data_IF_899939584154
#
_entry.id   IF_899939584154
#
_cell.length_a   1.000
_cell.length_b   1.000
_cell.length_c   1.000
_cell.angle_alpha   90.00
_cell.angle_beta   90.00
_cell.angle_gamma   90.00
#
_symmetry.space_group_name_H-M   'P 1'
#
loop_
_entity.id
_entity.type
_entity.pdbx_description
1 polymer ?
#
# COMPACT_ATOMS: atom_id res chain seq x y z
N UNK A 1 32.04 -10.97 51.39
CA UNK A 1 30.69 -11.56 50.71
C UNK A 1 29.52 -10.79 50.55
N UNK A 2 29.22 -11.11 49.18
CA UNK A 2 27.88 -10.68 49.14
C UNK A 2 27.93 -10.32 47.13
N UNK A 3 28.05 -11.85 46.75
CA UNK A 3 28.06 -11.62 45.09
C UNK A 3 28.28 -13.20 44.80
N UNK A 4 27.24 -13.96 45.16
CA UNK A 4 26.80 -15.12 44.42
C UNK A 4 25.39 -15.60 45.11
N UNK A 5 24.35 -14.49 44.69
CA UNK A 5 23.17 -14.56 44.42
C UNK A 5 22.15 -14.69 43.36
N UNK A 6 22.51 -13.94 42.33
CA UNK A 6 21.92 -13.67 41.25
C UNK A 6 22.03 -14.32 39.98
N UNK A 7 22.95 -15.23 39.75
CA UNK A 7 23.23 -16.35 39.05
C UNK A 7 22.77 -17.50 38.97
N UNK A 8 21.69 -17.49 40.22
CA UNK A 8 21.23 -19.09 40.50
C UNK A 8 19.98 -18.76 39.53
N UNK A 9 19.25 -17.89 39.45
CA UNK A 9 17.67 -17.45 39.26
C UNK A 9 17.89 -17.90 37.37
N UNK A 10 18.93 -17.33 36.90
CA UNK A 10 18.78 -17.51 35.36
C UNK A 10 19.10 -18.31 35.12
N UNK A 11 19.64 -19.17 35.91
CA UNK A 11 19.76 -20.34 35.04
C UNK A 11 18.98 -21.62 35.29
N UNK A 12 17.95 -21.19 35.96
CA UNK A 12 16.63 -22.19 36.31
C UNK A 12 15.61 -21.95 35.36
N UNK A 13 15.23 -20.70 34.97
CA UNK A 13 13.86 -20.29 34.35
C UNK A 13 15.02 -21.19 32.42
N UNK A 14 16.09 -21.17 32.24
CA UNK A 14 16.17 -21.68 30.76
C UNK A 14 16.82 -22.74 30.42
N UNK A 15 16.88 -23.86 31.84
CA UNK A 15 16.59 -25.23 32.39
C UNK A 15 15.16 -26.19 32.19
N UNK A 16 13.77 -25.32 32.14
CA UNK A 16 12.75 -25.73 32.02
C UNK A 16 12.49 -25.74 30.20
N UNK A 17 13.06 -25.35 29.65
CA UNK A 17 12.65 -24.73 28.42
C UNK A 17 13.11 -25.81 27.78
N UNK A 18 13.63 -27.23 27.87
CA UNK A 18 15.04 -28.00 26.91
C UNK A 18 14.18 -29.53 27.51
N UNK A 19 13.18 -29.70 28.38
CA UNK A 19 12.76 -30.80 28.36
C UNK A 19 11.41 -31.18 28.55
N UNK A 20 10.50 -30.76 27.76
CA UNK A 20 9.23 -31.44 27.88
C UNK A 20 9.04 -31.57 26.32
N UNK A 21 9.47 -32.57 25.20
CA UNK A 21 8.94 -32.60 24.51
C UNK A 21 7.48 -33.51 24.32
N UNK A 22 6.40 -33.17 24.43
CA UNK A 22 5.13 -33.76 24.72
C UNK A 22 3.87 -33.01 24.90
N UNK A 23 2.70 -32.82 23.22
CA UNK A 23 2.07 -32.09 23.41
C UNK A 23 1.06 -32.69 24.35
N UNK A 24 0.91 -31.90 25.44
CA UNK A 24 -0.64 -32.06 26.34
C UNK A 24 -0.97 -30.68 26.70
N UNK A 25 -2.12 -30.61 25.69
CA UNK A 25 -3.05 -29.25 25.44
C UNK A 25 -3.64 -28.92 27.03
N UNK A 26 -2.86 -27.82 27.61
CA UNK A 26 -3.21 -27.00 28.71
C UNK A 26 -3.02 -25.61 28.73
N UNK A 27 -4.71 -24.79 28.35
CA UNK A 27 -4.70 -23.72 28.61
C UNK A 27 -4.08 -22.81 29.99
N UNK A 28 -3.46 -22.32 29.60
CA UNK A 28 -2.83 -21.21 31.26
C UNK A 28 -3.52 -20.33 31.02
N UNK A 29 -3.89 -19.95 32.31
CA UNK A 29 -4.14 -18.49 32.55
C UNK A 29 -3.49 -18.15 33.97
N UNK A 30 -2.91 -16.76 33.34
CA UNK A 30 -2.10 -15.88 34.64
C UNK A 30 -2.96 -14.83 34.47
N UNK A 31 -3.35 -13.85 35.55
CA UNK A 31 -3.58 -12.56 36.06
C UNK A 31 -2.31 -11.86 36.24
N UNK A 32 -2.43 -10.60 35.41
CA UNK A 32 -1.34 -9.89 35.13
C UNK A 32 -2.34 -7.96 35.72
N UNK A 33 -1.63 -8.13 36.99
CA UNK A 33 -2.60 -6.75 37.46
C UNK A 33 -1.40 -5.25 36.54
N UNK A 34 -1.74 -4.55 36.52
CA UNK A 34 -0.92 -3.28 35.64
C UNK A 34 -1.93 -1.88 36.33
N UNK A 35 -0.66 -1.24 36.51
CA UNK A 35 -0.80 0.25 36.93
C UNK A 35 -1.35 1.36 35.97
N UNK A 36 -1.83 2.13 36.42
CA UNK A 36 -2.11 3.56 35.07
C UNK A 36 -0.77 3.96 34.66
N UNK A 37 -0.87 3.92 33.01
CA UNK A 37 0.66 3.82 32.70
C UNK A 37 1.42 2.98 32.30
N UNK A 38 0.93 1.63 32.74
CA UNK A 38 2.04 0.35 32.66
C UNK A 38 1.45 -0.30 31.54
N UNK A 39 2.11 -1.28 30.69
CA UNK A 39 2.13 -1.68 29.04
C UNK A 39 2.26 -3.20 29.75
N UNK A 40 1.55 -4.58 29.26
CA UNK A 40 2.06 -5.89 29.64
C UNK A 40 1.88 -6.45 28.10
N UNK A 41 3.21 -6.98 27.42
CA UNK A 41 3.41 -7.35 26.43
C UNK A 41 2.91 -9.05 26.40
N UNK A 42 1.96 -9.54 25.60
CA UNK A 42 1.87 -10.96 25.95
C UNK A 42 1.58 -11.40 24.56
N UNK A 43 2.46 -12.76 25.02
CA UNK A 43 2.82 -13.45 23.29
C UNK A 43 2.67 -15.08 23.49
N UNK A 44 1.59 -15.50 22.42
CA UNK A 44 1.22 -16.72 22.61
C UNK A 44 2.09 -17.62 21.20
N UNK A 45 3.04 -17.59 22.07
CA UNK A 45 4.14 -18.99 21.52
C UNK A 45 3.19 -20.29 21.15
N UNK A 46 3.32 -20.85 19.83
CA UNK A 46 2.63 -21.80 19.45
C UNK A 46 1.08 -21.70 18.75
N UNK A 47 0.38 -20.85 19.55
CA UNK A 47 -1.38 -20.84 19.53
C UNK A 47 -1.93 -19.66 18.15
N UNK A 48 -2.63 -20.08 17.62
CA UNK A 48 -2.65 -19.02 16.18
C UNK A 48 -3.35 -18.03 16.23
N UNK A 49 -4.02 -18.10 17.67
CA UNK A 49 -4.91 -16.92 18.06
C UNK A 49 -4.94 -16.48 19.44
N UNK A 50 -4.60 -15.42 19.54
CA UNK A 50 -5.18 -14.12 21.45
C UNK A 50 -6.25 -14.00 21.11
N UNK A 51 -6.88 -14.22 22.43
CA UNK A 51 -8.50 -13.36 22.78
C UNK A 51 -8.15 -13.36 24.01
N UNK A 52 -8.69 -11.73 23.81
CA UNK A 52 -8.93 -10.76 24.57
C UNK A 52 -10.65 -10.70 24.66
N UNK A 53 -10.94 -10.99 26.57
CA UNK A 53 -12.14 -10.93 26.87
C UNK A 53 -12.20 -9.74 27.76
N UNK A 54 -13.20 -8.67 27.66
CA UNK A 54 -13.45 -7.52 28.93
C UNK A 54 -14.28 -8.09 29.54
N UNK A 55 -13.52 -8.03 30.97
CA UNK A 55 -14.78 -8.91 32.03
C UNK A 55 -15.50 -7.94 33.10
N UNK A 56 -14.74 -7.02 33.13
CA UNK A 56 -15.05 -5.76 33.72
C UNK A 56 -14.26 -3.94 33.31
N UNK A 57 -14.35 -2.98 33.73
CA UNK A 57 -14.04 -1.96 33.39
C UNK A 57 -12.09 -1.92 33.65
N UNK A 58 -11.66 -2.80 34.60
CA UNK A 58 -10.15 -2.54 35.13
C UNK A 58 -9.87 -4.25 34.61
N UNK A 59 -10.53 -5.24 33.91
CA UNK A 59 -10.11 -6.67 33.69
C UNK A 59 -10.11 -6.88 32.63
N UNK A 60 -9.18 -7.37 32.30
CA UNK A 60 -9.22 -8.23 30.58
C UNK A 60 -8.52 -9.92 30.82
N UNK A 61 -9.24 -10.58 30.48
CA UNK A 61 -9.05 -11.73 30.31
C UNK A 61 -8.22 -12.57 29.02
N UNK A 62 -7.47 -12.64 29.09
CA UNK A 62 -6.09 -13.18 27.54
C UNK A 62 -6.08 -14.82 27.85
N UNK A 63 -6.84 -15.07 26.56
CA UNK A 63 -6.54 -16.30 26.30
C UNK A 63 -5.60 -17.21 24.82
N UNK A 64 -4.88 -18.13 24.72
CA UNK A 64 -4.65 -18.49 23.63
C UNK A 64 -4.97 -19.68 23.39
N UNK A 65 -5.33 -20.17 21.84
CA UNK A 65 -6.10 -21.02 21.34
C UNK A 65 -5.88 -21.60 19.61
N UNK A 66 -5.88 -22.76 19.28
CA UNK A 66 -6.23 -22.57 17.56
C UNK A 66 -7.59 -22.93 17.03
N UNK A 67 -7.40 -22.53 15.79
CA UNK A 67 -9.04 -22.78 15.44
C UNK A 67 -9.37 -23.90 14.73
N UNK A 68 -10.53 -23.98 14.64
CA UNK A 68 -10.98 -25.05 14.05
C UNK A 68 -11.45 -25.15 12.61
N UNK A 69 -10.64 -26.64 12.05
CA UNK A 69 -10.56 -26.93 11.04
C UNK A 69 -11.77 -27.33 9.99
N UNK A 70 -12.53 -26.33 8.77
CA UNK A 70 -13.56 -26.97 7.79
C UNK A 70 -13.07 -27.63 7.09
N UNK A 71 -13.25 -28.76 5.99
CA UNK A 71 -12.45 -29.66 5.18
C UNK A 71 -12.79 -28.87 3.82
N UNK A 72 -11.65 -29.44 2.52
CA UNK A 72 -11.71 -28.31 1.90
C UNK A 72 -12.34 -29.19 0.54
N UNK A 73 -12.98 -28.26 -0.79
CA UNK A 73 -13.27 -29.14 -2.22
C UNK A 73 -12.44 -28.40 -3.01
N UNK A 74 -12.09 -29.14 -4.25
CA UNK A 74 -10.94 -29.13 -5.33
C UNK A 74 -11.25 -28.18 -6.88
N UNK A 75 -10.26 -27.54 -7.09
CA UNK A 75 -10.03 -27.11 -8.30
C UNK A 75 -10.55 -27.99 -10.02
N UNK A 76 -10.59 -26.85 -10.64
CA UNK A 76 -10.33 -26.75 -11.92
C UNK A 76 -9.73 -25.60 -12.98
N UNK A 77 -8.96 -26.23 -13.89
CA UNK A 77 -7.92 -25.14 -14.42
C UNK A 77 -8.05 -26.13 -15.98
N UNK A 78 -7.67 -24.90 -16.93
CA UNK A 78 -8.17 -24.06 -17.78
C UNK A 78 -8.32 -23.88 -19.62
N UNK A 79 -8.95 -22.82 -19.95
CA UNK A 79 -8.36 -22.71 -21.52
C UNK A 79 -8.09 -20.94 -21.84
N UNK A 80 -7.21 -20.33 -22.75
CA UNK A 80 -7.90 -19.39 -23.42
C UNK A 80 -7.89 -19.32 -24.68
N UNK A 81 -8.45 -18.75 -25.93
CA UNK A 81 -7.75 -17.52 -26.75
C UNK A 81 -9.02 -16.47 -26.95
N UNK A 82 -8.48 -15.43 -27.79
CA UNK A 82 -7.53 -14.81 -28.33
C UNK A 82 -8.14 -12.72 -27.41
N UNK A 83 -7.18 -11.73 -28.22
CA UNK A 83 -7.63 -10.63 -27.40
C UNK A 83 -8.32 -9.96 -28.42
N UNK A 84 -9.14 -8.77 -27.91
CA UNK A 84 -10.01 -7.97 -28.15
C UNK A 84 -9.82 -6.14 -27.46
N UNK A 85 -10.08 -5.04 -28.39
CA UNK A 85 -10.43 -4.20 -27.84
C UNK A 85 -10.95 -3.89 -26.94
N UNK A 86 -10.80 -2.29 -26.27
CA UNK A 86 -11.77 -1.87 -25.05
C UNK A 86 -13.24 -1.64 -25.60
N UNK A 87 -13.97 -2.43 -25.43
CA UNK A 87 -15.61 -2.86 -25.28
C UNK A 87 -16.17 -2.41 -23.79
N UNK A 88 -16.85 -1.58 -23.50
CA UNK A 88 -17.66 -1.78 -22.47
C UNK A 88 -18.30 -2.80 -22.25
N UNK A 89 -17.68 -3.90 -20.81
CA UNK A 89 -18.43 -4.79 -20.65
C UNK A 89 -20.12 -4.85 -20.20
N UNK A 90 -20.64 -5.57 -20.72
CA UNK A 90 -21.95 -5.83 -19.75
C UNK A 90 -21.99 -5.88 -18.46
N UNK A 91 -22.84 -4.73 -17.99
CA UNK A 91 -22.75 -4.93 -16.95
C UNK A 91 -22.96 -5.46 -15.71
N UNK A 92 -21.91 -5.55 -14.33
CA UNK A 92 -21.94 -6.77 -13.79
C UNK A 92 -23.21 -6.81 -12.41
N UNK A 93 -23.54 -8.48 -12.53
CA UNK A 93 -24.49 -8.15 -11.08
C UNK A 93 -24.53 -7.32 -9.97
N UNK A 94 -25.31 -6.50 -10.06
CA UNK A 94 -24.77 -5.38 -8.98
C UNK A 94 -25.46 -6.21 -7.62
N UNK A 95 -24.51 -6.25 -6.70
CA UNK A 95 -24.12 -6.92 -5.85
C UNK A 95 -23.13 -6.64 -4.57
N UNK A 96 -21.79 -6.88 -5.39
CA UNK A 96 -20.48 -6.94 -4.73
C UNK A 96 -19.34 -5.56 -4.79
N UNK A 97 -19.94 -4.34 -5.00
CA UNK A 97 -19.26 -3.29 -5.37
C UNK A 97 -19.83 -2.31 -3.94
N UNK A 98 -18.71 -1.87 -2.95
CA UNK A 98 -19.07 -1.00 -2.41
C UNK A 98 -19.82 0.17 -3.22
N UNK A 99 -20.69 1.34 -3.20
CA UNK A 99 -20.83 2.41 -3.21
C UNK A 99 -19.95 3.46 -2.86
N UNK A 100 -20.04 4.36 -4.34
CA UNK A 100 -19.03 5.25 -4.46
C UNK A 100 -19.53 6.43 -3.81
N UNK A 101 -18.87 6.64 -2.55
CA UNK A 101 -18.97 7.58 -1.55
C UNK A 101 -17.36 8.70 -1.51
N UNK A 102 -18.18 10.00 -1.44
CA UNK A 102 -19.48 10.66 -1.22
C UNK A 102 -19.71 10.76 -3.18
N UNK A 103 -21.16 10.63 -2.97
CA UNK A 103 -21.59 10.78 -4.54
C UNK A 103 -20.97 11.70 -5.59
N UNK A 104 -20.26 12.49 -5.27
CA UNK A 104 -19.80 14.01 -5.61
C UNK A 104 -18.77 13.63 -6.35
N UNK A 105 -17.39 12.15 -5.98
CA UNK A 105 -16.82 11.48 -6.73
C UNK A 105 -17.38 10.92 -8.10
N UNK A 106 -18.50 10.75 -8.23
CA UNK A 106 -18.49 10.24 -9.93
C UNK A 106 -18.82 11.72 -11.29
N UNK A 107 -18.62 12.89 -10.04
CA UNK A 107 -18.48 13.85 -11.20
C UNK A 107 -19.76 14.31 -11.96
N UNK A 108 -19.95 14.55 -13.36
CA UNK A 108 -20.92 14.53 -14.13
C UNK A 108 -21.43 13.12 -15.02
N UNK A 109 -20.50 12.01 -14.44
CA UNK A 109 -20.84 10.80 -14.94
C UNK A 109 -22.09 9.97 -13.83
N UNK A 110 -22.84 9.24 -14.26
CA UNK A 110 -23.80 8.60 -13.60
C UNK A 110 -23.23 6.94 -13.11
N UNK A 111 -23.59 6.64 -11.84
CA UNK A 111 -22.84 5.58 -10.80
C UNK A 111 -22.73 4.13 -12.39
N UNK A 112 -23.71 3.80 -12.68
CA UNK A 112 -23.86 3.45 -13.80
C UNK A 112 -22.67 3.16 -14.79
N UNK A 113 -22.00 4.06 -14.94
CA UNK A 113 -20.90 4.22 -16.00
C UNK A 113 -19.73 4.32 -15.07
N UNK A 114 -19.85 4.44 -14.00
CA UNK A 114 -18.52 3.98 -13.24
C UNK A 114 -18.02 2.46 -12.79
N UNK A 115 -19.56 1.87 -12.85
CA UNK A 115 -19.44 0.24 -12.28
C UNK A 115 -18.45 -0.39 -13.27
N UNK A 116 -18.86 0.29 -14.53
CA UNK A 116 -18.44 -0.65 -15.84
C UNK A 116 -16.66 -0.96 -15.73
N UNK A 117 -16.36 0.12 -14.54
CA UNK A 117 -14.72 -0.10 -14.85
C UNK A 117 -14.20 -1.11 -13.40
N UNK A 118 -14.39 -2.29 -13.83
CA UNK A 118 -14.39 -3.16 -13.09
C UNK A 118 -12.93 -4.45 -13.46
N UNK A 119 -11.98 -4.72 -12.79
CA UNK A 119 -11.09 -6.15 -13.22
C UNK A 119 -11.52 -6.83 -12.03
N UNK A 120 -11.15 -8.28 -12.28
CA UNK A 120 -11.15 -9.50 -11.73
C UNK A 120 -9.34 -9.07 -10.54
N UNK A 121 -9.68 -9.69 -8.99
CA UNK A 121 -8.25 -9.35 -8.48
C UNK A 121 -7.94 -10.96 -8.36
N UNK A 122 -7.05 -11.19 -7.82
CA UNK A 122 -5.87 -12.17 -7.33
C UNK A 122 -7.00 -13.48 -6.30
N UNK A 123 -8.27 -12.76 -5.69
CA UNK A 123 -8.91 -14.16 -5.26
C UNK A 123 -9.97 -14.33 -5.77
N UNK A 124 -10.16 -13.80 -7.72
CA UNK A 124 -11.12 -13.72 -8.71
C UNK A 124 -12.37 -13.03 -8.06
N UNK A 125 -12.47 -12.22 -7.53
CA UNK A 125 -13.39 -11.33 -7.37
C UNK A 125 -13.65 -9.99 -8.30
N UNK A 126 -14.62 -9.54 -8.49
CA UNK A 126 -14.67 -8.18 -9.34
C UNK A 126 -14.31 -6.90 -8.05
N UNK A 127 -13.36 -6.10 -9.18
CA UNK A 127 -12.74 -4.84 -7.38
C UNK A 127 -12.86 -3.95 -8.81
N UNK A 128 -13.12 -3.01 -8.38
CA UNK A 128 -13.07 -1.40 -8.96
C UNK A 128 -11.53 -1.33 -9.50
N UNK A 129 -12.09 -0.74 -10.84
CA UNK A 129 -10.32 -0.13 -11.19
C UNK A 129 -10.33 0.90 -12.17
N UNK A 130 -8.71 1.44 -12.95
CA UNK A 130 -8.12 2.68 -13.25
C UNK A 130 -9.84 2.56 -14.42
N UNK A 131 -9.97 4.04 -14.84
CA UNK A 131 -10.51 4.94 -15.94
C UNK A 131 -10.03 5.59 -16.11
N UNK A 132 -10.58 6.61 -17.44
CA UNK A 132 -10.31 7.56 -18.16
C UNK A 132 -11.13 8.72 -17.26
N UNK A 133 -10.27 9.79 -16.98
CA UNK A 133 -10.90 10.62 -16.49
C UNK A 133 -12.06 11.47 -17.20
N UNK A 134 -12.11 11.61 -18.38
CA UNK A 134 -13.49 11.66 -19.70
C UNK A 134 -13.72 10.64 -20.57
N UNK A 135 -14.96 10.18 -20.29
CA UNK A 135 -15.72 8.74 -20.74
C UNK A 135 -16.48 9.05 -21.41
N UNK A 136 -16.84 8.32 -22.87
CA UNK A 136 -18.11 8.25 -23.78
C UNK A 136 -19.08 7.05 -22.68
N UNK A 137 -20.80 8.53 -23.45
CA UNK A 137 -21.77 7.92 -22.97
C UNK A 137 -22.25 6.74 -23.76
N UNK A 138 -22.99 5.66 -22.87
CA UNK A 138 -23.71 4.77 -24.33
C UNK A 138 -24.57 5.11 -25.04
N UNK A 139 -25.30 6.76 -24.96
CA UNK A 139 -26.37 7.45 -25.67
C UNK A 139 -25.45 8.48 -26.53
N UNK A 140 -24.18 8.54 -26.43
CA UNK A 140 -23.38 9.58 -27.17
C UNK A 140 -23.39 10.69 -26.12
N UNK A 141 -22.19 11.84 -26.48
CA UNK A 141 -21.72 12.57 -25.96
C UNK A 141 -20.56 11.77 -24.25
N UNK A 142 -19.51 12.63 -23.65
CA UNK A 142 -18.86 12.53 -22.47
C UNK A 142 -19.01 12.58 -21.32
N UNK A 143 -18.94 12.56 -20.46
CA UNK A 143 -19.05 12.05 -18.69
C UNK A 143 -17.86 12.55 -18.11
N UNK A 144 -17.63 13.09 -17.26
CA UNK A 144 -16.41 13.35 -15.97
C UNK A 144 -16.17 13.26 -15.21
N UNK A 145 -15.23 12.74 -14.52
CA UNK A 145 -15.24 11.88 -13.51
C UNK A 145 -14.84 13.09 -12.20
N UNK A 146 -15.61 12.80 -10.95
CA UNK A 146 -14.38 13.81 -10.52
C UNK A 146 -13.15 13.66 -9.93
N UNK A 147 -12.25 12.87 -10.11
CA UNK A 147 -10.95 12.42 -9.68
C UNK A 147 -10.62 11.26 -11.24
N UNK A 148 -9.08 11.51 -10.98
CA UNK A 148 -8.26 10.63 -11.45
C UNK A 148 -7.45 9.67 -11.07
N UNK A 149 -7.23 8.85 -12.02
CA UNK A 149 -6.20 7.83 -11.52
C UNK A 149 -4.81 7.43 -12.38
N UNK A 150 -4.45 8.41 -12.67
CA UNK A 150 -3.09 8.66 -13.24
C UNK A 150 -3.27 8.36 -14.54
N UNK A 151 -1.90 7.32 -15.45
CA UNK A 151 -1.76 6.93 -16.37
C UNK A 151 -2.33 5.60 -16.79
N UNK A 152 -2.69 5.47 -17.90
CA UNK A 152 -3.83 4.14 -18.67
C UNK A 152 -2.78 3.06 -18.05
N UNK A 153 -2.91 1.83 -17.19
CA UNK A 153 -2.00 0.90 -16.18
C UNK A 153 -1.67 0.29 -17.84
N UNK A 154 -2.32 -0.04 -19.21
CA UNK A 154 -2.33 -0.63 -20.48
C UNK A 154 -1.17 -0.10 -21.39
N UNK A 155 -0.84 0.66 -20.95
CA UNK A 155 0.38 1.26 -21.82
C UNK A 155 1.64 1.15 -21.27
N UNK A 156 1.81 0.75 -19.96
CA UNK A 156 3.15 -0.27 -19.63
C UNK A 156 3.40 -1.32 -20.57
N UNK A 157 4.46 -1.55 -20.63
CA UNK A 157 5.42 -2.49 -21.00
C UNK A 157 6.01 -3.08 -20.00
N UNK A 158 5.74 -3.08 -18.93
CA UNK A 158 6.66 -3.86 -17.73
C UNK A 158 4.97 -4.70 -17.01
N UNK A 159 3.95 -4.44 -17.29
CA UNK A 159 2.48 -4.90 -16.87
C UNK A 159 1.46 -3.85 -17.17
N UNK A 160 0.57 -4.24 -18.72
CA UNK A 160 -0.72 -3.73 -19.19
C UNK A 160 -1.67 -4.17 -18.50
N UNK A 161 -2.04 -4.62 -17.48
CA UNK A 161 -3.22 -5.84 -16.64
C UNK A 161 -3.42 -4.08 -15.94
N UNK A 162 -5.13 -4.88 -15.91
CA UNK A 162 -5.84 -3.64 -14.97
C UNK A 162 -6.00 -3.82 -13.36
N UNK A 163 -5.35 -2.64 -12.20
CA UNK A 163 -5.27 -3.60 -11.22
C UNK A 163 -6.68 -3.34 -10.42
N UNK A 164 -6.26 -4.33 -9.48
CA UNK A 164 -7.42 -4.35 -8.62
C UNK A 164 -7.39 -3.61 -7.00
N UNK A 165 -8.05 -1.83 -7.43
CA UNK A 165 -8.31 -1.11 -6.36
C UNK A 165 -8.63 -1.70 -5.21
N UNK A 166 -8.43 -1.63 -3.68
CA UNK A 166 -8.57 -1.75 -2.51
C UNK A 166 -8.59 -3.82 -2.53
N UNK A 167 -8.48 -4.16 -3.21
CA UNK A 167 -7.72 -5.60 -3.44
C UNK A 167 -6.89 -5.76 -2.08
N UNK A 168 -5.64 -5.19 -1.90
CA UNK A 168 -4.47 -5.44 -1.30
C UNK A 168 -5.04 -4.82 0.74
N UNK A 169 -5.62 -3.33 0.40
CA UNK A 169 -5.89 -3.19 1.64
C UNK A 169 -7.05 -3.71 2.70
N UNK A 170 -7.94 -5.13 1.58
CA UNK A 170 -8.51 -5.47 1.81
C UNK A 170 -8.52 -6.82 3.32
N UNK A 171 -7.00 -7.09 2.50
CA UNK A 171 -6.17 -8.28 3.27
C UNK A 171 -6.07 -8.41 4.54
N UNK A 172 -6.07 -6.97 4.64
CA UNK A 172 -5.86 -6.08 6.24
C UNK A 172 -6.84 -5.79 7.42
N UNK A 173 -7.83 -5.80 6.56
CA UNK A 173 -9.44 -5.35 6.81
C UNK A 173 -9.45 -3.86 6.64
N UNK A 174 -9.11 -3.15 5.65
CA UNK A 174 -8.65 -1.67 5.06
C UNK A 174 -9.39 -1.40 4.12
N UNK A 175 -10.53 -0.96 3.89
CA UNK A 175 -11.15 -0.28 3.20
C UNK A 175 -10.46 1.03 2.35
N UNK A 176 -9.63 0.79 0.87
CA UNK A 176 -9.01 1.76 0.70
C UNK A 176 -9.82 2.53 -0.61
N UNK A 177 -10.20 3.83 0.05
CA UNK A 177 -10.96 4.78 -1.04
C UNK A 177 -10.13 4.47 -2.65
N UNK A 178 -11.29 3.93 -3.58
CA UNK A 178 -11.42 4.18 -4.74
C UNK A 178 -10.21 5.23 -5.63
N UNK A 179 -10.87 6.49 -5.40
CA UNK A 179 -10.29 7.59 -5.85
C UNK A 179 -8.47 8.01 -5.32
N UNK A 180 -8.68 7.06 -4.52
CA UNK A 180 -7.08 7.27 -3.99
C UNK A 180 -5.69 6.83 -4.78
N UNK A 181 -6.72 5.70 -5.38
CA UNK A 181 -5.89 4.91 -6.02
C UNK A 181 -4.90 5.96 -7.23
N UNK A 182 -3.69 5.31 -7.62
CA UNK A 182 -3.17 6.54 -8.69
C UNK A 182 -1.81 5.67 -9.23
N UNK A 183 -1.58 5.97 -10.99
CA UNK A 183 -0.91 4.64 -11.87
C UNK A 183 -0.09 6.00 -11.94
N UNK A 184 1.33 5.29 -12.23
CA UNK A 184 2.17 5.98 -13.47
C UNK A 184 2.67 5.20 -13.86
N UNK A 185 3.12 5.64 -15.11
CA UNK A 185 3.76 4.41 -16.23
C UNK A 185 5.06 5.17 -16.29
N UNK A 186 6.43 4.71 -16.72
CA UNK A 186 7.68 5.06 -17.22
C UNK A 186 7.92 3.90 -18.69
N UNK A 187 7.96 3.81 -19.63
CA UNK A 187 8.36 2.71 -20.56
C UNK A 187 9.92 3.48 -20.84
N UNK A 188 10.62 2.12 -21.34
CA UNK A 188 12.13 2.03 -21.36
C UNK A 188 12.03 3.41 -22.55
N UNK A 189 13.01 4.35 -22.81
CA UNK A 189 13.02 5.40 -23.90
C UNK A 189 12.61 6.74 -23.30
N UNK A 190 11.60 6.60 -22.45
CA UNK A 190 10.79 7.93 -22.15
C UNK A 190 12.11 8.95 -22.07
N UNK A 191 11.73 10.38 -22.27
CA UNK A 191 12.88 11.11 -21.70
C UNK A 191 12.22 11.84 -21.12
N UNK A 192 12.98 12.29 -19.75
CA UNK A 192 12.15 13.53 -18.53
C UNK A 192 12.40 14.25 -18.94
N UNK A 193 11.63 15.55 -18.27
CA UNK A 193 12.28 16.86 -18.42
C UNK A 193 13.23 18.00 -17.93
N UNK A 194 14.52 16.93 -17.60
CA UNK A 194 15.24 17.16 -17.48
C UNK A 194 16.92 16.13 -18.38
N UNK A 195 16.26 15.85 -19.11
CA UNK A 195 16.89 15.22 -20.55
C UNK A 195 17.30 13.91 -20.31
N UNK A 196 17.21 13.29 -19.36
CA UNK A 196 17.67 11.99 -18.73
C UNK A 196 16.65 10.96 -19.41
N UNK A 197 16.92 9.80 -19.98
CA UNK A 197 16.10 8.37 -20.76
C UNK A 197 16.02 7.46 -19.66
N UNK A 198 14.86 6.52 -19.55
CA UNK A 198 14.70 5.90 -18.80
C UNK A 198 15.01 4.57 -19.41
N UNK A 199 15.65 3.91 -18.74
CA UNK A 199 16.65 2.51 -19.02
C UNK A 199 15.95 1.25 -18.82
N UNK A 200 14.61 1.42 -17.61
CA UNK A 200 13.84 0.40 -17.39
C UNK A 200 12.11 0.74 -17.79
N UNK A 201 11.50 -0.20 -17.98
CA UNK A 201 10.20 -0.21 -17.96
C UNK A 201 9.29 -0.42 -17.17
N UNK A 202 8.69 0.51 -16.38
CA UNK A 202 7.83 0.21 -14.76
C UNK A 202 6.76 0.79 -14.50
N UNK A 203 5.98 0.35 -14.33
CA UNK A 203 5.07 0.48 -13.02
C UNK A 203 4.59 0.98 -11.75
N UNK A 204 3.80 1.88 -11.12
CA UNK A 204 3.83 1.76 -9.70
C UNK A 204 2.02 2.48 -9.92
N UNK A 205 1.38 1.38 -9.08
CA UNK A 205 0.24 1.26 -8.64
C UNK A 205 -0.16 2.15 -7.02
N UNK A 206 -0.50 2.51 -6.79
CA UNK A 206 -0.08 3.37 -5.11
C UNK A 206 -1.37 4.01 -4.50
N UNK A 207 -2.47 3.82 -3.71
CA UNK A 207 -3.25 4.58 -2.88
C UNK A 207 -2.54 5.65 -2.03
N UNK A 208 -3.05 6.85 -2.65
CA UNK A 208 -2.77 8.34 -2.04
C UNK A 208 -3.52 9.11 -1.84
N UNK A 209 -4.17 8.87 -0.87
CA UNK A 209 -5.44 9.73 -0.66
C UNK A 209 -5.23 10.65 0.87
N UNK A 210 -5.90 12.28 0.53
CA UNK A 210 -5.98 12.90 1.75
C UNK A 210 -7.07 13.24 2.14
N UNK A 211 -8.46 11.93 1.61
CA UNK A 211 -9.77 12.01 1.67
C UNK A 211 -10.19 11.77 3.53
N UNK A 212 -11.75 12.00 3.43
CA UNK A 212 -12.04 12.88 4.61
C UNK A 212 -11.52 11.54 5.53
N UNK A 213 -11.63 11.75 6.83
CA UNK A 213 -11.30 10.60 8.01
C UNK A 213 -12.85 9.61 8.23
N UNK A 214 -13.43 8.80 7.64
CA UNK A 214 -14.34 7.98 8.21
C UNK A 214 -15.12 8.38 10.24
N UNK A 215 -15.90 8.11 9.94
CA UNK A 215 -16.31 8.90 11.34
C UNK A 215 -16.26 8.43 12.13
N UNK A 216 -15.14 9.49 13.31
CA UNK A 216 -14.61 9.08 14.46
C UNK A 216 -13.12 9.25 14.00
N UNK A 217 -12.53 9.25 13.21
CA UNK A 217 -10.59 9.29 12.77
C UNK A 217 -10.52 10.89 12.50
N UNK A 218 -9.47 10.86 13.00
CA UNK A 218 -8.36 12.94 12.43
C UNK A 218 -7.28 12.51 11.81
N UNK A 219 -7.45 13.30 10.79
CA UNK A 219 -6.51 13.18 9.44
C UNK A 219 -6.49 11.95 8.39
N UNK A 220 -8.03 11.43 8.32
CA UNK A 220 -7.71 10.39 6.97
C UNK A 220 -6.97 9.55 7.09
N UNK A 221 -6.97 8.78 5.68
CA UNK A 221 -5.98 7.94 5.03
C UNK A 221 -4.71 8.65 5.32
N UNK A 222 -4.49 9.69 5.21
CA UNK A 222 -3.25 10.94 4.79
C UNK A 222 -2.73 10.67 6.17
N UNK A 223 -3.00 10.39 7.25
CA UNK A 223 -2.10 9.95 8.79
C UNK A 223 -1.94 8.41 9.09
N UNK A 224 -2.49 7.62 8.35
CA UNK A 224 -2.29 5.94 8.46
C UNK A 224 -1.18 5.42 8.03
N UNK A 225 -0.67 4.71 8.70
CA UNK A 225 0.90 3.60 8.57
C UNK A 225 0.26 3.11 7.87
N UNK A 226 0.76 2.58 6.11
CA UNK A 226 0.32 1.82 5.45
C UNK A 226 -0.39 1.81 4.33
N UNK A 227 -0.16 1.55 3.20
CA UNK A 227 -1.06 1.99 2.08
C UNK A 227 -0.53 0.92 1.01
N UNK A 228 -1.64 0.31 -0.20
CA UNK A 228 -1.36 -0.40 -0.82
C UNK A 228 -0.82 0.47 -1.92
N UNK A 229 0.91 -0.61 -2.61
CA UNK A 229 1.28 -0.55 -3.61
C UNK A 229 1.35 -1.52 -4.17
N UNK A 230 1.25 -1.37 -5.68
CA UNK A 230 2.07 -2.91 -6.87
C UNK A 230 2.71 -1.73 -7.67
N UNK A 231 4.08 -2.36 -7.80
CA UNK A 231 5.85 -2.36 -8.51
C UNK A 231 6.07 -3.05 -9.01
N UNK A 232 5.43 -2.82 -10.79
CA UNK A 232 6.69 -3.16 -11.58
C UNK A 232 7.82 -3.08 -12.28
N UNK A 233 8.40 -3.71 -12.62
CA UNK A 233 10.24 -3.25 -13.56
C UNK A 233 10.66 -4.28 -14.42
N UNK A 234 10.87 -4.20 -15.22
CA UNK A 234 11.14 -4.84 -16.25
C UNK A 234 12.78 -3.92 -17.21
N UNK A 235 13.77 -4.71 -16.90
CA UNK A 235 14.95 -4.20 -17.38
C UNK A 235 14.83 -5.37 -18.73
N UNK A 236 16.26 -4.53 -19.56
CA UNK A 236 17.06 -5.21 -20.78
C UNK A 236 17.80 -5.93 -20.32
N UNK A 237 18.16 -6.04 -19.50
CA UNK A 237 19.43 -6.96 -18.82
C UNK A 237 18.50 -8.13 -18.13
N UNK A 238 17.47 -8.34 -18.08
CA UNK A 238 16.21 -9.31 -17.40
C UNK A 238 16.46 -9.65 -15.90
N UNK A 239 16.67 -8.34 -14.88
CA UNK A 239 16.16 -7.72 -14.21
C UNK A 239 14.56 -7.80 -14.12
N UNK A 240 14.02 -8.68 -13.15
CA UNK A 240 12.50 -8.03 -13.54
C UNK A 240 11.65 -8.18 -11.89
N UNK A 241 10.78 -7.35 -11.46
CA UNK A 241 10.44 -7.48 -10.48
C UNK A 241 8.57 -6.99 -10.70
N UNK A 242 7.83 -7.99 -9.97
CA UNK A 242 6.47 -7.63 -10.05
C UNK A 242 6.20 -8.48 -8.48
N UNK A 243 5.57 -6.88 -7.75
CA UNK A 243 5.53 -6.90 -5.99
C UNK A 243 4.13 -6.05 -5.86
N UNK A 244 3.74 -6.44 -4.94
CA UNK A 244 2.19 -6.41 -4.60
C UNK A 244 2.55 -6.08 -2.54
N UNK A 245 1.49 -5.58 -1.80
CA UNK A 245 1.74 -5.08 -0.60
C UNK A 245 1.26 -3.86 0.14
N UNK A 246 1.25 -3.96 1.15
CA UNK A 246 1.21 -2.62 1.78
C UNK A 246 2.64 -2.10 2.20
N UNK A 247 2.76 -1.12 1.87
CA UNK A 247 4.10 -0.18 1.71
C UNK A 247 3.99 0.81 3.05
N UNK A 248 4.87 0.66 3.78
CA UNK A 248 5.05 1.63 4.43
C UNK A 248 5.50 3.10 4.15
N UNK A 249 4.71 3.88 4.55
CA UNK A 249 4.43 5.20 3.89
C UNK A 249 5.28 6.05 4.78
N UNK A 250 6.05 5.74 6.21
CA UNK A 250 6.25 6.80 7.12
C UNK A 250 5.26 7.81 8.17
N UNK A 251 5.80 8.63 8.22
CA UNK A 251 5.19 9.45 9.13
C UNK A 251 4.41 10.30 8.37
N UNK A 252 3.32 11.18 8.61
CA UNK A 252 2.89 12.57 7.99
C UNK A 252 3.87 13.63 8.81
N UNK A 253 3.94 14.69 7.39
CA UNK A 253 4.55 15.94 8.19
C UNK A 253 4.60 16.92 7.38
N UNK A 254 5.53 17.96 7.50
CA UNK A 254 5.71 18.87 6.97
C UNK A 254 7.08 18.88 5.97
N UNK A 255 7.38 19.40 5.09
CA UNK A 255 8.06 19.05 4.07
C UNK A 255 9.75 19.64 5.25
N UNK A 256 9.78 20.98 6.31
CA UNK A 256 10.63 20.89 6.77
C UNK A 256 10.54 19.82 7.80
N UNK A 257 9.88 19.24 8.30
CA UNK A 257 9.84 18.35 9.54
C UNK A 257 10.75 17.14 8.73
N UNK A 258 10.18 16.60 7.49
CA UNK A 258 10.89 15.95 6.33
C UNK A 258 12.54 16.15 6.53
N UNK A 259 13.22 17.56 6.59
CA UNK A 259 14.44 17.56 6.65
C UNK A 259 15.03 17.20 7.80
N UNK A 260 14.32 17.80 8.60
CA UNK A 260 14.40 17.93 10.48
C UNK A 260 14.54 16.44 10.55
N UNK A 261 13.73 15.54 10.42
CA UNK A 261 13.68 13.99 10.77
C UNK A 261 14.17 12.88 9.97
N UNK A 262 15.06 13.65 8.80
CA UNK A 262 15.66 12.54 7.62
C UNK A 262 15.96 11.24 8.12
N UNK A 263 16.90 11.45 9.50
CA UNK A 263 17.78 10.60 9.63
C UNK A 263 17.23 9.60 11.17
N UNK A 264 15.86 9.87 11.79
CA UNK A 264 14.86 9.86 12.57
C UNK A 264 14.29 7.93 12.29
N UNK A 265 14.47 7.32 13.52
CA UNK A 265 13.36 6.58 13.63
C UNK A 265 11.95 6.39 12.88
N UNK A 266 11.94 7.78 12.52
CA UNK A 266 10.13 7.62 12.18
C UNK A 266 10.22 8.74 10.99
N UNK A 267 10.74 8.70 9.79
CA UNK A 267 11.26 10.07 8.99
C UNK A 267 9.80 9.91 8.41
N UNK A 268 9.71 11.24 8.26
CA UNK A 268 8.30 11.90 7.01
C UNK A 268 8.45 11.43 5.59
N UNK A 269 7.37 10.51 5.40
CA UNK A 269 7.09 10.07 4.38
C UNK A 269 5.88 10.39 3.36
N UNK A 270 5.30 11.17 4.13
CA UNK A 270 4.04 11.93 3.40
C UNK A 270 4.28 13.27 4.07
N UNK A 271 3.89 14.33 3.06
CA UNK A 271 4.33 15.67 3.07
C UNK A 271 2.81 15.90 2.09
N UNK A 272 1.96 16.64 2.97
CA UNK A 272 1.33 17.63 1.93
C UNK A 272 1.01 18.98 2.23
N UNK A 273 0.42 19.92 1.18
CA UNK A 273 0.07 21.06 1.85
C UNK A 273 -0.68 21.45 3.18
N UNK A 274 0.15 22.37 3.80
CA UNK A 274 -0.15 22.68 5.15
C UNK A 274 -0.79 24.37 5.53
N UNK A 275 -1.67 24.16 6.42
CA UNK A 275 -1.71 25.36 6.51
C UNK A 275 -0.56 26.84 6.74
N UNK A 276 -0.86 27.44 5.50
CA UNK A 276 0.66 28.26 5.80
C UNK A 276 0.34 29.10 6.97
N UNK A 277 -0.35 29.70 7.91
CA UNK A 277 -0.68 30.24 8.91
C UNK A 277 0.14 29.40 10.33
N UNK A 278 -0.07 28.08 9.74
CA UNK A 278 0.63 27.21 11.26
C UNK A 278 1.81 26.51 10.87
N UNK A 279 2.38 27.04 9.38
CA UNK A 279 4.01 26.58 9.54
C UNK A 279 4.39 27.96 9.14
N UNK A 280 6.18 28.12 10.07
CA UNK A 280 6.53 29.01 9.66
C UNK A 280 7.27 28.81 8.35
N UNK A 281 7.44 27.59 7.91
CA UNK A 281 8.10 27.09 6.16
C UNK A 281 7.01 27.91 5.11
N UNK A 282 7.49 28.90 4.54
CA UNK A 282 6.82 29.72 3.42
C UNK A 282 6.64 28.25 2.18
N UNK A 283 6.52 27.29 2.69
CA UNK A 283 6.42 26.32 1.17
C UNK A 283 5.02 26.72 0.83
N UNK A 284 5.01 27.22 -0.14
CA UNK A 284 3.72 27.84 -1.22
C UNK A 284 4.12 26.33 -2.30
N UNK A 285 4.21 25.05 -1.18
CA UNK A 285 4.34 23.99 -2.34
C UNK A 285 3.27 23.11 -1.86
N UNK A 286 2.27 23.55 -2.91
CA UNK A 286 0.62 22.49 -2.85
C UNK A 286 1.56 20.64 -3.36
N UNK A 287 1.60 20.50 -2.65
CA UNK A 287 2.55 18.64 -3.10
C UNK A 287 1.98 18.23 -2.34
N UNK A 288 1.29 16.85 -2.28
CA UNK A 288 1.96 15.90 -1.74
C UNK A 288 2.57 14.45 -2.26
N UNK A 289 3.60 14.80 -1.41
CA UNK A 289 4.70 13.63 -1.71
C UNK A 289 4.32 12.34 -0.91
N UNK A 290 4.86 11.21 -1.56
CA UNK A 290 4.41 10.00 -1.08
C UNK A 290 6.04 9.12 -0.83
N UNK A 291 6.38 8.94 -0.20
CA UNK A 291 7.72 8.02 -0.24
C UNK A 291 7.16 6.78 -0.01
N UNK A 292 7.65 5.52 -0.45
CA UNK A 292 6.63 4.35 -0.10
C UNK A 292 7.78 3.33 -0.61
N UNK A 293 8.30 2.24 1.12
CA UNK A 293 8.84 1.62 1.49
C UNK A 293 7.90 -0.08 1.30
N UNK A 294 7.96 -1.19 0.34
CA UNK A 294 7.58 -2.34 0.28
C UNK A 294 8.86 -3.08 0.66
N UNK A 295 8.91 -3.56 1.80
CA UNK A 295 9.97 -4.88 2.11
C UNK A 295 9.55 -6.36 1.94
N UNK A 296 10.07 -7.03 0.89
CA UNK A 296 9.64 -8.81 1.04
C UNK A 296 10.80 -9.30 1.81
N UNK A 297 10.42 -10.39 2.05
CA UNK A 297 11.50 -11.21 2.45
C UNK A 297 10.75 -13.12 2.25
N UNK A 298 11.56 -13.69 1.57
CA UNK A 298 11.76 -14.89 1.19
C UNK A 298 12.60 -15.97 2.20
N UNK A 299 11.88 -17.01 3.16
CA UNK A 299 12.51 -17.37 4.12
C UNK A 299 13.24 -16.97 5.00
N UNK A 300 13.14 -15.89 5.52
CA UNK A 300 14.22 -15.03 6.45
C UNK A 300 15.89 -14.36 5.75
N UNK A 301 15.33 -14.73 3.71
CA UNK A 301 16.70 -14.01 2.99
C UNK A 301 15.63 -12.61 2.31
N UNK A 302 16.57 -11.66 2.21
CA UNK A 302 16.07 -10.37 1.31
C UNK A 302 15.25 -10.69 0.31
N UNK A 303 13.93 -10.84 0.04
CA UNK A 303 13.18 -11.21 -1.21
C UNK A 303 13.42 -10.31 -2.45
N UNK A 304 13.12 -8.88 -1.87
CA UNK A 304 13.15 -7.76 -2.69
C UNK A 304 12.98 -6.13 -1.44
N UNK A 305 13.23 -5.51 -2.20
CA UNK A 305 13.18 -4.01 -1.18
C UNK A 305 13.27 -3.08 -2.17
N UNK A 306 11.47 -2.56 -2.14
CA UNK A 306 11.10 -1.79 -3.31
C UNK A 306 10.82 -0.05 -2.91
N UNK A 307 12.00 0.72 -3.02
CA UNK A 307 11.57 2.27 -2.49
C UNK A 307 11.27 2.88 -4.02
N UNK A 308 9.84 3.76 -3.98
CA UNK A 308 9.35 4.50 -4.77
C UNK A 308 9.31 6.00 -3.95
N UNK A 309 8.99 6.69 -4.99
CA UNK A 309 8.22 8.14 -4.48
C UNK A 309 7.14 8.75 -5.33
N UNK A 310 6.08 8.89 -5.03
CA UNK A 310 5.32 9.29 -6.64
C UNK A 310 4.84 10.61 -5.50
N UNK A 311 4.87 11.68 -6.08
CA UNK A 311 4.09 13.16 -6.03
C UNK A 311 2.64 13.38 -6.91
N UNK A 312 1.94 13.85 -5.93
CA UNK A 312 0.44 14.54 -7.33
C UNK A 312 0.33 15.85 -6.57
N UNK A 313 0.53 16.31 -7.70
CA UNK A 313 -0.23 17.72 -7.44
C UNK A 313 -0.99 17.84 -7.12
N UNK A 314 -1.89 17.54 -6.47
CA UNK A 314 -3.36 17.86 -6.01
C UNK A 314 -3.82 17.88 -4.57
N UNK A 315 -3.81 18.84 -3.73
CA UNK A 315 -4.35 19.10 -2.64
C UNK A 315 -5.45 19.44 -2.67
N UNK A 316 -6.74 19.06 -2.79
CA UNK A 316 -7.80 19.99 -3.27
C UNK A 316 -8.32 19.71 -1.51
N UNK A 317 -7.52 19.44 -0.61
CA UNK A 317 -7.65 19.03 0.75
C UNK A 317 -6.60 19.13 1.12
N UNK A 318 -6.11 20.12 1.68
CA UNK A 318 -5.02 20.20 2.60
C UNK A 318 -5.14 19.60 4.29
N UNK A 319 -4.22 19.65 4.93
CA UNK A 319 -3.91 19.12 6.46
C UNK A 319 -3.21 20.11 7.46
N UNK A 320 -3.96 20.08 8.37
CA UNK A 320 -3.47 20.93 9.31
C UNK A 320 -2.92 20.47 10.17
N UNK A 321 -1.36 19.97 10.22
CA UNK A 321 -0.19 19.08 11.09
C UNK A 321 -0.99 19.23 12.82
N UNK A 322 -1.38 20.58 13.30
CA UNK A 322 -1.68 20.32 14.89
C UNK A 322 -2.70 19.64 15.19
N UNK A 323 -3.37 19.63 14.40
CA UNK A 323 -5.03 19.02 14.46
C UNK A 323 -5.31 18.03 13.87
N UNK A 324 -4.81 17.87 12.75
CA UNK A 324 -5.27 16.99 11.58
C UNK A 324 -6.24 16.94 10.62
N UNK A 325 -6.81 17.82 10.75
CA UNK A 325 -7.96 18.56 10.34
C UNK A 325 -7.84 18.71 8.65
N UNK A 326 -8.40 18.31 7.76
CA UNK A 326 -9.12 19.07 6.58
C UNK A 326 -9.51 19.91 6.08
N UNK A 327 -8.91 20.92 5.23
CA UNK A 327 -9.24 21.97 4.82
C UNK A 327 -9.38 21.94 3.55
N UNK A 328 -10.36 22.31 2.53
CA UNK A 328 -10.15 22.96 1.44
C UNK A 328 -9.61 24.22 1.09
N UNK A 329 -8.37 23.45 -0.13
CA UNK A 329 -7.31 25.23 -0.52
C UNK A 329 -8.21 25.58 -1.58
N UNK A 330 -8.74 25.09 -2.66
CA UNK A 330 -8.89 25.72 -3.76
C UNK A 330 -8.32 25.40 -5.32
N UNK A 331 -7.25 24.88 -4.74
CA UNK A 331 -6.02 24.66 -5.50
C UNK A 331 -6.87 23.39 -6.45
N UNK A 332 -6.36 23.30 -8.16
CA UNK A 332 -6.62 21.95 -8.89
C UNK A 332 -5.14 21.54 -9.32
N UNK A 333 -5.25 20.05 -9.24
CA UNK A 333 -4.02 19.72 -9.29
C UNK A 333 -3.74 19.84 -10.93
N UNK A 334 -2.25 20.35 -11.59
CA UNK A 334 -2.06 20.42 -13.07
C UNK A 334 -1.21 19.62 -13.55
N UNK A 335 -0.21 18.83 -12.02
CA UNK A 335 0.58 18.14 -12.15
C UNK A 335 1.20 17.14 -11.50
N UNK A 336 1.88 15.81 -11.92
CA UNK A 336 2.13 14.60 -11.19
C UNK A 336 3.65 14.27 -11.70
N UNK A 337 3.93 13.82 -10.59
CA UNK A 337 5.74 13.68 -10.93
C UNK A 337 5.77 12.59 -9.86
N UNK A 338 6.33 11.35 -10.37
CA UNK A 338 6.84 9.98 -9.69
C UNK A 338 8.24 9.55 -10.39
N UNK A 339 8.99 9.16 -9.22
CA UNK A 339 10.15 8.63 -8.53
C UNK A 339 9.92 7.21 -8.83
N UNK A 340 10.48 6.56 -10.13
CA UNK A 340 10.30 5.17 -10.26
C UNK A 340 12.08 4.44 -10.06
N UNK A 341 11.85 3.75 -9.05
CA UNK A 341 13.16 2.98 -8.01
C UNK A 341 13.66 3.99 -7.15
N UNK A 342 14.95 3.70 -6.25
CA UNK A 342 15.71 2.55 -6.57
C UNK A 342 14.94 1.28 -6.18
N UNK A 343 15.28 0.04 -6.55
CA UNK A 343 15.10 -1.04 -6.33
C UNK A 343 16.04 -1.66 -6.05
N UNK A 344 15.99 -2.67 -4.77
CA UNK A 344 17.45 -3.75 -4.81
C UNK A 344 16.89 -5.03 -4.08
N UNK A 345 17.74 -5.93 -4.56
CA UNK A 345 17.08 -7.44 -4.38
C UNK A 345 18.61 -8.16 -4.48
N UNK A 346 18.53 -9.11 -3.99
CA UNK A 346 19.44 -10.38 -3.64
C UNK A 346 18.48 -11.41 -3.69
N UNK A 347 18.42 -12.38 -4.91
CA UNK A 347 17.81 -13.55 -4.81
C UNK A 347 18.36 -14.49 -5.66
N UNK A 348 19.84 -14.43 -5.87
CA UNK A 348 20.96 -15.40 -6.48
C UNK A 348 20.46 -16.44 -6.70
N UNK A 349 19.70 -17.53 -5.84
CA UNK A 349 19.61 -18.60 -5.31
C UNK A 349 17.94 -19.14 -5.02
N UNK A 350 17.19 -17.83 -5.10
CA UNK A 350 15.97 -18.44 -3.89
C UNK A 350 14.80 -18.40 -5.42
N UNK A 351 13.90 -18.80 -4.98
CA UNK A 351 12.53 -19.00 -5.95
C UNK A 351 12.39 -17.51 -6.81
N UNK A 352 11.98 -17.36 -8.00
CA UNK A 352 11.77 -16.39 -8.89
C UNK A 352 10.27 -15.96 -8.51
N UNK A 353 9.23 -16.57 -7.67
CA UNK A 353 7.77 -16.61 -7.49
C UNK A 353 7.96 -17.36 -5.86
N UNK A 354 7.25 -16.62 -5.10
CA UNK A 354 7.11 -16.93 -3.58
C UNK A 354 5.87 -16.05 -3.30
N UNK A 355 5.02 -16.77 -2.28
CA UNK A 355 4.27 -15.83 -1.58
C UNK A 355 4.36 -15.27 -0.08
N UNK A 356 3.64 -14.00 -0.23
CA UNK A 356 3.48 -13.48 1.27
C UNK A 356 2.40 -13.10 1.65
N UNK A 357 2.49 -12.55 3.46
CA UNK A 357 1.18 -11.80 3.88
C UNK A 357 1.07 -9.85 2.76
N UNK A 358 -0.02 -9.71 3.32
CA UNK A 358 -0.17 -8.47 2.87
C UNK A 358 0.89 -7.66 3.08
N UNK A 359 2.33 -7.50 4.05
CA UNK A 359 3.08 -7.15 4.50
C UNK A 359 4.47 -7.21 3.78
N UNK A 360 4.53 -8.19 3.32
CA UNK A 360 5.80 -9.05 2.71
C UNK A 360 6.55 -9.62 3.27
N UNK A 361 5.92 -10.43 4.21
CA UNK A 361 6.20 -11.62 5.48
C UNK A 361 6.12 -12.97 4.18
N UNK A 362 7.04 -13.46 4.31
CA UNK A 362 7.02 -15.18 3.87
C UNK A 362 5.56 -15.45 4.61
N UNK A 363 5.13 -15.89 2.87
CA UNK A 363 3.98 -16.95 3.80
C UNK A 363 3.29 -18.02 2.68
N UNK A 364 3.27 -19.29 2.83
CA UNK A 364 3.36 -20.07 1.53
C UNK A 364 1.96 -20.47 1.51
N UNK A 365 1.55 -20.14 2.24
CA UNK A 365 -0.28 -19.77 1.72
C UNK A 365 -1.28 -18.27 2.13
N UNK A 366 0.39 -17.44 1.75
CA UNK A 366 0.14 -15.87 1.44
C UNK A 366 -1.04 -15.78 0.26
N UNK A 367 -1.80 -14.62 0.38
CA UNK A 367 -2.38 -14.24 -0.62
C UNK A 367 -2.02 -13.54 -1.94
N UNK A 368 -0.98 -13.15 -1.83
CA UNK A 368 0.35 -12.19 -2.20
C UNK A 368 0.93 -13.29 -3.22
N UNK A 369 1.22 -13.27 -4.34
CA UNK A 369 2.14 -13.62 -5.39
C UNK A 369 2.70 -12.84 -5.61
N UNK A 370 4.66 -12.90 -5.26
CA UNK A 370 5.46 -11.92 -5.63
C UNK A 370 6.39 -12.73 -7.09
N UNK A 371 6.41 -11.75 -7.77
CA UNK A 371 7.97 -11.99 -8.64
C UNK A 371 9.09 -11.58 -8.04
N UNK A 372 10.20 -11.87 -8.26
CA UNK A 372 11.48 -11.28 -8.07
C UNK A 372 12.64 -12.06 -9.02
N UNK A 373 13.07 -11.84 -10.47
CA UNK A 373 14.18 -12.58 -10.87
C UNK A 373 15.56 -12.96 -9.87
N UNK A 374 15.99 -13.84 -10.51
CA UNK A 374 17.51 -14.45 -9.82
C UNK A 374 18.55 -12.96 -10.28
N UNK A 375 18.64 -12.36 -9.45
CA UNK A 375 20.07 -11.59 -9.62
C UNK A 375 20.70 -11.14 -8.22
N UNK A 376 21.98 -10.62 -8.38
CA UNK A 376 22.69 -10.34 -7.17
C UNK A 376 23.00 -8.84 -6.94
N UNK A 377 22.42 -8.16 -7.80
CA UNK A 377 23.09 -6.49 -8.25
C UNK A 377 22.47 -5.24 -6.98
N UNK A 378 23.05 -5.04 -6.75
CA UNK A 378 23.20 -3.98 -6.14
C UNK A 378 22.57 -2.94 -6.93
N UNK A 379 21.37 -1.83 -6.81
CA UNK A 379 21.05 -0.60 -7.89
C UNK A 379 20.90 -0.73 -9.18
N UNK A 380 20.02 -1.66 -9.87
CA UNK A 380 19.18 -1.32 -11.37
C UNK A 380 19.58 0.40 -11.72
N UNK A 381 20.28 0.99 -12.65
CA UNK A 381 20.01 2.29 -13.30
C UNK A 381 18.89 1.88 -14.22
N UNK A 382 18.10 3.33 -13.38
CA UNK A 382 16.97 3.82 -13.90
C UNK A 382 16.91 4.90 -14.65
N UNK A 383 17.69 5.85 -14.90
CA UNK A 383 18.36 6.79 -15.71
C UNK A 383 19.60 6.23 -16.30
N UNK A 384 19.90 7.16 -16.91
CA UNK A 384 21.29 7.03 -17.54
C UNK A 384 22.43 7.33 -16.93
N UNK A 385 22.24 8.08 -15.24
CA UNK A 385 22.72 8.59 -14.66
C UNK A 385 22.58 8.53 -13.34
N UNK A 386 21.47 7.94 -13.26
CA UNK A 386 21.01 7.62 -11.89
C UNK A 386 20.08 6.32 -11.22
N UNK A 387 20.29 5.86 -10.45
CA UNK A 387 19.48 4.55 -9.76
C UNK A 387 18.08 4.49 -9.63
N UNK A 388 17.69 5.92 -9.97
CA UNK A 388 15.89 6.60 -10.09
C UNK A 388 16.38 6.94 -11.48
N UNK A 389 14.63 7.03 -11.83
CA UNK A 389 13.85 8.13 -13.03
C UNK A 389 13.02 8.98 -12.61
N UNK A 390 13.13 9.93 -12.66
CA UNK A 390 12.17 11.16 -12.61
C UNK A 390 11.05 11.34 -13.79
N UNK A 391 10.08 10.72 -14.16
CA UNK A 391 9.14 11.23 -14.93
C UNK A 391 8.16 12.35 -14.18
N UNK A 392 8.06 13.54 -15.04
CA UNK A 392 6.71 14.52 -15.04
C UNK A 392 6.12 14.78 -16.33
N UNK A 393 4.90 14.06 -16.58
CA UNK A 393 3.80 14.22 -17.89
C UNK A 393 3.92 15.71 -18.54
N UNK A 394 3.67 15.58 -19.10
CA UNK A 394 3.05 17.19 -19.95
C UNK A 394 2.00 17.26 -19.01
N UNK A 395 2.36 19.01 -18.80
CA UNK A 395 0.81 19.68 -17.71
C UNK A 395 -0.45 18.65 -17.88
N UNK A 396 -0.94 18.07 -17.08
CA UNK A 396 -2.13 17.84 -17.14
C UNK A 396 -3.25 18.25 -15.96
N UNK A 397 -4.32 18.86 -16.10
CA UNK A 397 -4.94 19.59 -15.59
C UNK A 397 -6.33 18.90 -14.80
N UNK A 398 -6.46 18.10 -14.00
CA UNK A 398 -7.65 17.22 -13.71
C UNK A 398 -7.87 17.47 -12.21
N UNK A 399 -8.69 17.78 -12.12
CA UNK A 399 -9.95 17.38 -10.62
C UNK A 399 -9.55 15.69 -10.32
N UNK A 400 -8.81 15.50 -8.88
CA UNK A 400 -8.05 14.71 -9.08
C UNK A 400 -7.32 13.73 -7.77
N UNK A 401 -8.24 14.72 -6.60
CA UNK A 401 -7.66 14.09 -5.13
C UNK A 401 -8.95 14.52 -4.05
N UNK A 402 -9.58 15.51 -5.04
CA UNK A 402 -10.51 16.38 -3.59
C UNK A 402 -11.75 16.10 -3.49
N UNK A 403 -11.92 15.77 -2.17
CA UNK A 403 -13.46 15.90 -1.55
C UNK A 403 -12.98 17.14 -0.90
N UNK A 404 -14.50 18.45 -1.83
CA UNK A 404 -15.25 19.13 -0.88
C UNK A 404 -15.37 18.80 0.32
N UNK A 405 -14.55 19.33 1.43
CA UNK A 405 -14.95 18.97 3.08
C UNK A 405 -16.48 19.20 3.38
#
# INVERSE_FOLDING_TARGET
MHGRKVEAIIGAVLLLAVVAGAAVAQSFSQVVNLGRGQTAYVSCDGAARLRAERQSELIMLLSCGRAEQAPPTATATPAQPPAPTATATAQPPSGDLLPVEPVSMLGTCPAAVHDQFVTTGPDGRLWRTWHAQEVALPGGGTCRFAHEHGDDPRTSNADGSLPAFGYIGSLVGRDEAHEGFKVYVVNRGAVNDEGRTAQVDSRIVVHMSTARPLPGMTGGRFTMPFHSLEYDMVSPTGHEVHAMGMANTFAAGSICERDARSQSADPVGRVLYIDPRENSCAANSTYEIWGLQLDMTNDGQMGANVHVAAAAFDTGTGITPSTGAAFATGLLGCDREAYHGPVYWYNQNGPVEFRTDAYGRPDPNGPLVQFVSRHNAIGIPFSNDQGQFKLRPAAYCAPGLALPN
#
